data_IF_021204392860
#
_entry.id   IF_021204392860
#
_cell.length_a   1.000
_cell.length_b   1.000
_cell.length_c   1.000
_cell.angle_alpha   90.00
_cell.angle_beta   90.00
_cell.angle_gamma   90.00
#
_symmetry.space_group_name_H-M   'P 1'
#
loop_
_entity.id
_entity.type
_entity.pdbx_description
1 polymer ?
#
# COMPACT_ATOMS: atom_id res chain seq x y z
N UNK A 1 -5.85 -11.00 -7.14
CA UNK A 1 -6.02 -9.17 -7.29
C UNK A 1 -7.92 -8.73 -6.90
N UNK A 2 -8.27 -8.55 -5.70
CA UNK A 2 -9.26 -7.91 -5.78
C UNK A 2 -9.56 -7.09 -6.16
N UNK A 3 -10.61 -6.92 -7.11
CA UNK A 3 -11.09 -5.95 -7.92
C UNK A 3 -12.44 -5.22 -7.45
N UNK A 4 -12.99 -3.79 -7.91
CA UNK A 4 -14.19 -2.74 -7.32
C UNK A 4 -15.44 -3.83 -7.31
N UNK A 5 -15.44 -3.89 -8.48
CA UNK A 5 -16.43 -5.35 -9.37
C UNK A 5 -16.76 -6.44 -8.68
N UNK A 6 -15.95 -7.18 -7.71
CA UNK A 6 -16.12 -7.75 -6.93
C UNK A 6 -15.84 -7.78 -5.70
N UNK A 7 -16.05 -6.43 -4.85
CA UNK A 7 -16.64 -5.89 -3.77
C UNK A 7 -17.88 -5.32 -4.10
N UNK A 8 -18.36 -4.99 -5.08
CA UNK A 8 -19.54 -4.34 -5.54
C UNK A 8 -20.73 -5.37 -5.42
N UNK A 9 -20.03 -6.63 -6.00
CA UNK A 9 -21.12 -7.85 -6.05
C UNK A 9 -21.43 -8.55 -5.04
N UNK A 10 -20.11 -7.93 -3.94
CA UNK A 10 -20.09 -8.97 -2.72
C UNK A 10 -21.01 -8.20 -1.47
N UNK A 11 -21.15 -6.90 -1.63
CA UNK A 11 -22.23 -5.67 -0.97
C UNK A 11 -22.96 -5.72 -1.18
N UNK A 12 -23.50 -6.24 -2.35
CA UNK A 12 -24.70 -6.34 -3.12
C UNK A 12 -25.47 -7.38 -3.23
N UNK A 13 -24.52 -8.49 -2.77
CA UNK A 13 -25.54 -10.20 -2.04
C UNK A 13 -25.90 -9.78 -0.77
N UNK A 14 -25.69 -8.69 0.00
CA UNK A 14 -26.24 -8.82 1.48
C UNK A 14 -24.81 -9.29 2.33
N UNK A 15 -23.78 -9.68 1.79
CA UNK A 15 -22.69 -9.39 2.65
C UNK A 15 -22.48 -8.76 3.57
N UNK A 16 -21.53 -9.03 5.08
CA UNK A 16 -21.42 -7.87 5.64
C UNK A 16 -20.60 -7.63 5.84
N UNK A 17 -19.88 -6.34 4.92
CA UNK A 17 -18.16 -5.93 4.63
C UNK A 17 -17.76 -4.85 5.49
N UNK A 18 -17.10 -4.79 5.81
CA UNK A 18 -16.62 -4.13 7.12
C UNK A 18 -14.97 -3.48 6.78
N UNK A 19 -15.64 -2.00 6.48
CA UNK A 19 -14.25 -1.31 6.00
C UNK A 19 -13.72 -0.47 7.07
N UNK A 20 -12.16 -0.22 6.51
CA UNK A 20 -11.11 0.74 7.75
C UNK A 20 -10.66 1.78 6.65
N UNK A 21 -11.41 2.63 6.61
CA UNK A 21 -10.58 4.24 5.68
C UNK A 21 -9.32 4.74 6.64
N UNK A 22 -8.21 4.63 5.75
CA UNK A 22 -7.52 5.57 6.00
C UNK A 22 -7.08 6.95 5.11
N UNK A 23 -6.29 7.60 5.93
CA UNK A 23 -5.39 8.72 5.02
C UNK A 23 -4.38 9.64 6.01
N UNK A 24 -3.60 10.06 5.25
CA UNK A 24 -2.36 10.86 5.85
C UNK A 24 -1.52 9.78 6.14
N UNK A 25 -0.25 10.65 6.63
CA UNK A 25 0.99 9.73 7.66
C UNK A 25 1.38 10.52 8.67
N UNK A 26 0.62 10.75 9.58
CA UNK A 26 0.98 10.80 10.70
C UNK A 26 0.36 10.10 11.98
N UNK A 27 1.44 9.93 12.88
CA UNK A 27 0.57 9.08 14.49
C UNK A 27 -0.40 9.76 15.20
N UNK A 28 -1.23 8.74 15.53
CA UNK A 28 -2.52 9.80 16.98
C UNK A 28 -1.59 10.61 18.00
N UNK A 29 -2.67 11.39 18.30
CA UNK A 29 -1.52 12.00 19.58
C UNK A 29 -0.65 11.82 19.90
N UNK A 30 -1.58 10.52 20.97
CA UNK A 30 -0.60 9.59 21.66
C UNK A 30 0.69 8.97 21.27
N UNK A 31 0.83 8.99 20.18
CA UNK A 31 2.09 8.32 19.50
C UNK A 31 2.23 7.03 19.14
N UNK A 32 0.47 6.52 19.33
CA UNK A 32 -0.12 5.11 19.02
C UNK A 32 0.16 5.01 17.12
N UNK A 33 0.25 3.65 16.86
CA UNK A 33 -0.24 3.42 15.44
C UNK A 33 -1.90 3.25 15.45
N UNK A 34 -1.92 4.22 14.02
CA UNK A 34 -3.27 4.02 13.77
C UNK A 34 -3.57 3.80 12.06
N UNK A 35 -4.91 3.84 11.54
CA UNK A 35 -4.93 4.02 10.17
C UNK A 35 -3.88 4.63 9.33
N UNK A 36 -2.69 5.47 9.29
CA UNK A 36 -2.74 6.69 8.63
C UNK A 36 -1.17 5.77 8.31
N UNK A 37 -0.81 4.56 9.12
CA UNK A 37 0.03 4.06 9.22
C UNK A 37 0.21 2.71 7.89
N UNK A 38 -0.96 3.02 7.36
CA UNK A 38 -1.26 2.18 6.09
C UNK A 38 -0.34 2.77 4.80
N UNK A 39 -0.34 4.35 5.29
CA UNK A 39 -0.05 5.21 3.59
C UNK A 39 1.18 4.72 3.71
N UNK A 40 1.76 4.74 2.24
CA UNK A 40 2.95 4.76 1.34
C UNK A 40 3.81 5.85 2.18
N UNK A 41 3.16 7.13 2.60
CA UNK A 41 4.20 8.16 3.02
C UNK A 41 4.56 7.88 4.57
N UNK A 42 4.00 6.97 5.24
CA UNK A 42 4.26 6.53 6.62
C UNK A 42 5.46 6.66 6.86
N UNK A 43 6.66 6.91 7.73
CA UNK A 43 7.87 6.96 8.05
C UNK A 43 8.22 5.65 8.59
N UNK A 44 8.80 4.59 7.69
CA UNK A 44 9.19 3.35 8.29
C UNK A 44 10.13 2.73 7.29
N UNK A 45 11.26 3.23 7.58
CA UNK A 45 12.26 2.93 6.83
C UNK A 45 12.59 1.28 6.77
N UNK A 46 12.98 0.49 5.21
CA UNK A 46 12.96 -0.71 5.21
C UNK A 46 14.31 -1.17 3.92
N UNK A 47 14.73 -2.28 4.16
CA UNK A 47 15.87 -2.46 3.33
C UNK A 47 15.72 -3.93 2.37
N UNK A 48 15.76 -4.00 0.89
CA UNK A 48 15.68 -4.71 -0.15
C UNK A 48 17.38 -4.97 -0.37
N UNK A 49 17.53 -6.33 -0.29
CA UNK A 49 18.60 -6.28 -0.52
C UNK A 49 19.84 -5.30 -0.15
N UNK A 50 20.68 -4.77 -0.47
CA UNK A 50 21.83 -3.84 -0.30
C UNK A 50 21.44 -2.42 -0.22
N UNK A 51 19.68 -1.81 -0.53
CA UNK A 51 19.05 -1.06 -1.04
C UNK A 51 18.10 -0.07 0.22
N UNK A 52 18.19 0.59 0.94
CA UNK A 52 17.51 1.38 1.71
C UNK A 52 16.52 2.09 1.17
N UNK A 53 15.53 2.22 1.22
CA UNK A 53 14.30 2.91 1.10
C UNK A 53 13.38 3.88 2.75
N UNK A 54 13.38 5.06 2.46
CA UNK A 54 12.96 5.85 4.08
C UNK A 54 11.63 5.53 3.88
N UNK A 55 10.74 5.35 3.20
CA UNK A 55 9.18 5.10 2.47
C UNK A 55 9.03 4.02 1.50
N UNK A 56 7.50 3.49 1.85
CA UNK A 56 6.91 2.71 0.59
C UNK A 56 7.18 3.73 -0.58
N UNK A 57 6.65 4.63 -0.53
CA UNK A 57 6.71 5.79 -1.46
C UNK A 57 7.86 5.75 -2.40
N UNK A 58 9.00 6.10 -1.81
CA UNK A 58 10.37 5.73 -2.13
C UNK A 58 10.72 4.18 -2.86
N UNK A 59 10.33 3.24 -2.62
CA UNK A 59 10.16 2.37 -2.63
C UNK A 59 9.54 2.32 -4.47
N UNK A 60 8.35 2.56 -4.45
CA UNK A 60 7.39 2.89 -5.33
C UNK A 60 7.97 3.68 -6.71
N UNK A 61 8.28 4.70 -6.29
CA UNK A 61 9.18 5.66 -7.33
C UNK A 61 10.56 5.33 -7.94
N UNK A 62 11.58 4.67 -6.78
CA UNK A 62 12.75 4.42 -7.48
C UNK A 62 12.30 2.28 -8.28
N UNK A 63 11.49 1.99 -8.07
CA UNK A 63 10.56 1.12 -8.84
C UNK A 63 10.75 1.13 -10.18
N UNK A 64 9.28 2.27 -10.11
CA UNK A 64 9.06 2.93 -11.49
C UNK A 64 10.06 3.39 -12.18
N UNK A 65 11.29 4.37 -11.93
CA UNK A 65 12.37 4.46 -12.70
C UNK A 65 13.28 3.58 -13.03
N UNK A 66 13.32 2.85 -12.18
CA UNK A 66 13.97 1.30 -12.69
C UNK A 66 13.29 0.07 -14.02
N UNK A 67 11.69 0.61 -13.97
CA UNK A 67 10.82 0.19 -14.85
C UNK A 67 11.24 0.56 -16.00
N UNK A 68 11.69 1.40 -16.37
CA UNK A 68 11.61 2.45 -17.55
C UNK A 68 13.29 2.69 -17.64
N UNK A 69 14.19 2.24 -16.96
CA UNK A 69 15.64 1.95 -17.48
C UNK A 69 16.17 3.37 -17.09
N UNK A 70 15.47 4.27 -16.21
CA UNK A 70 16.50 5.90 -15.65
C UNK A 70 16.79 5.84 -14.36
N UNK A 71 18.41 5.23 -14.31
CA UNK A 71 18.98 5.21 -13.13
C UNK A 71 19.14 6.66 -12.61
N UNK A 72 18.84 7.73 -13.31
CA UNK A 72 18.72 9.09 -12.24
C UNK A 72 17.80 9.06 -11.76
N UNK A 73 16.96 8.86 -12.28
CA UNK A 73 15.42 9.23 -11.63
C UNK A 73 15.35 7.97 -10.44
N UNK A 74 15.73 6.84 -10.57
CA UNK A 74 15.80 6.11 -9.35
C UNK A 74 16.80 6.49 -8.55
N UNK A 75 18.04 7.28 -8.40
CA UNK A 75 18.98 7.67 -7.68
C UNK A 75 18.36 8.37 -7.02
N UNK A 76 17.56 9.93 -7.59
CA UNK A 76 16.46 10.76 -7.10
C UNK A 76 15.75 10.34 -6.30
N UNK A 77 15.19 9.08 -6.52
CA UNK A 77 14.23 8.72 -5.37
C UNK A 77 14.57 8.17 -4.34
N UNK A 78 15.25 7.24 -4.51
CA UNK A 78 16.20 6.83 -3.22
C UNK A 78 17.05 7.80 -2.43
N UNK A 79 17.36 8.90 -3.01
CA UNK A 79 18.20 9.86 -2.50
C UNK A 79 17.00 11.11 -1.52
N UNK A 80 15.80 11.26 -2.14
CA UNK A 80 14.79 11.98 -1.46
C UNK A 80 14.62 11.97 -0.37
N UNK A 81 14.40 13.12 0.33
CA UNK A 81 14.11 13.80 1.90
C UNK A 81 13.32 13.49 2.22
N UNK A 82 12.21 13.19 1.38
CA UNK A 82 10.61 13.19 1.86
C UNK A 82 9.59 12.53 0.62
N UNK A 83 8.74 11.69 1.12
CA UNK A 83 7.86 11.24 0.06
C UNK A 83 7.63 11.97 -1.03
N UNK A 84 6.76 13.21 -0.58
CA UNK A 84 6.71 14.07 -1.61
C UNK A 84 8.09 14.41 -2.73
N UNK A 85 9.03 14.56 -2.36
CA UNK A 85 10.67 14.89 -2.92
C UNK A 85 10.79 13.33 -4.17
N UNK A 86 10.65 12.37 -3.54
CA UNK A 86 10.53 10.97 -3.93
C UNK A 86 9.51 10.54 -4.98
N UNK A 87 8.03 11.04 -4.85
CA UNK A 87 7.07 11.16 -5.75
C UNK A 87 6.95 12.56 -6.81
N UNK A 88 8.03 13.85 -6.95
CA UNK A 88 8.77 14.47 -7.60
C UNK A 88 9.54 13.69 -8.39
N UNK A 89 10.41 13.20 -8.09
CA UNK A 89 11.57 11.91 -8.93
C UNK A 89 10.91 11.34 -10.07
N UNK A 90 9.90 10.22 -9.48
CA UNK A 90 9.20 9.32 -10.02
C UNK A 90 8.30 10.00 -11.07
N UNK A 91 7.78 11.23 -10.87
CA UNK A 91 7.49 12.30 -12.01
C UNK A 91 7.94 12.49 -13.45
N UNK A 92 9.26 12.25 -13.18
CA UNK A 92 10.08 12.78 -14.01
C UNK A 92 10.60 11.85 -14.50
N UNK A 93 10.78 10.66 -14.41
CA UNK A 93 11.27 9.55 -14.92
C UNK A 93 11.36 9.28 -16.86
N UNK A 94 12.23 9.81 -17.50
CA UNK A 94 12.17 9.30 -18.94
C UNK A 94 11.80 8.09 -19.63
N UNK A 95 11.24 7.94 -20.62
CA UNK A 95 10.94 6.31 -21.09
C UNK A 95 9.63 6.11 -20.62
N UNK A 96 9.14 6.86 -20.14
CA UNK A 96 7.35 6.43 -19.30
C UNK A 96 6.54 6.37 -20.25
N UNK A 97 6.15 5.05 -20.38
CA UNK A 97 4.68 4.63 -20.75
C UNK A 97 3.99 3.96 -19.93
N UNK A 98 2.59 4.40 -20.03
CA UNK A 98 1.18 4.54 -19.04
C UNK A 98 0.65 2.77 -19.23
N UNK A 99 1.03 2.27 -20.66
CA UNK A 99 0.11 1.06 -20.65
C UNK A 99 1.22 -0.06 -19.49
N UNK A 100 2.35 0.30 -19.79
CA UNK A 100 3.40 -0.73 -19.12
C UNK A 100 3.30 -0.43 -17.42
N UNK A 101 3.49 1.07 -17.52
CA UNK A 101 2.73 1.64 -15.85
C UNK A 101 2.00 1.15 -15.52
N UNK A 102 0.76 0.72 -15.58
CA UNK A 102 -0.52 0.13 -15.14
C UNK A 102 -0.78 -1.31 -15.56
N UNK A 103 -0.03 -2.11 -15.86
CA UNK A 103 0.23 -3.40 -16.07
C UNK A 103 0.56 -3.53 -14.39
N UNK A 104 2.32 -2.82 -14.20
CA UNK A 104 3.47 -3.31 -13.28
C UNK A 104 2.99 -2.54 -11.85
N UNK A 105 2.24 -1.73 -11.55
CA UNK A 105 2.31 -0.90 -10.82
C UNK A 105 1.85 -1.28 -9.19
N UNK A 106 0.64 -2.57 -9.54
CA UNK A 106 -0.25 -2.84 -8.52
C UNK A 106 0.95 -4.07 -7.55
N UNK A 107 1.57 -5.39 -8.57
CA UNK A 107 2.42 -5.63 -8.52
C UNK A 107 3.81 -5.45 -7.42
N UNK A 108 4.26 -4.24 -7.82
CA UNK A 108 5.24 -3.04 -7.34
C UNK A 108 4.81 -2.94 -6.06
N UNK A 109 3.23 -2.11 -6.01
CA UNK A 109 2.90 -1.59 -4.35
C UNK A 109 2.91 -2.96 -3.46
N UNK A 110 2.36 -3.80 -3.93
CA UNK A 110 2.22 -5.20 -3.31
C UNK A 110 3.54 -5.81 -2.80
N UNK A 111 4.52 -5.65 -3.08
CA UNK A 111 5.96 -6.06 -2.48
C UNK A 111 6.43 -5.03 -1.71
N UNK A 112 6.03 -3.94 -2.03
CA UNK A 112 6.60 -2.85 -1.37
C UNK A 112 6.53 -2.65 0.14
N UNK A 113 4.45 -2.83 -0.09
CA UNK A 113 4.03 -3.34 1.06
C UNK A 113 3.98 -4.52 1.80
N UNK A 114 4.45 -5.54 1.20
CA UNK A 114 5.04 -6.45 1.81
C UNK A 114 6.35 -6.48 3.08
N UNK A 115 7.49 -5.83 2.44
CA UNK A 115 8.61 -5.25 2.71
C UNK A 115 8.77 -4.77 3.82
N UNK A 116 7.80 -3.40 3.97
CA UNK A 116 7.30 -2.52 4.80
C UNK A 116 6.86 -3.10 6.11
N UNK A 117 5.80 -3.98 6.09
CA UNK A 117 4.90 -4.41 7.03
C UNK A 117 5.94 -5.78 7.49
N UNK A 118 6.64 -6.14 6.66
CA UNK A 118 7.46 -7.46 7.00
C UNK A 118 8.48 -7.17 7.99
N UNK A 119 9.43 -5.86 8.01
CA UNK A 119 10.19 -5.20 8.12
C UNK A 119 9.88 -4.96 9.63
N UNK A 120 9.17 -4.33 10.66
CA UNK A 120 8.75 -4.06 11.12
C UNK A 120 7.65 -5.03 12.01
N UNK A 121 7.60 -5.20 13.44
CA UNK A 121 6.83 -6.01 13.90
C UNK A 121 5.80 -5.60 14.36
N UNK A 122 5.77 -3.98 14.97
CA UNK A 122 4.65 -3.27 14.84
C UNK A 122 3.83 -3.11 14.31
N UNK A 123 4.32 -2.57 12.91
CA UNK A 123 3.18 -2.32 11.47
C UNK A 123 2.89 -3.75 11.51
N UNK A 124 3.53 -4.94 11.17
CA UNK A 124 3.40 -6.20 10.95
C UNK A 124 1.44 -6.77 11.75
N UNK A 125 1.90 -6.47 13.22
CA UNK A 125 0.69 -6.29 14.00
C UNK A 125 -0.18 -5.64 13.48
N UNK A 126 -0.19 -4.78 13.14
CA UNK A 126 -1.42 -3.41 13.12
C UNK A 126 -2.12 -4.03 11.51
N UNK A 127 -0.79 -4.18 10.56
CA UNK A 127 -1.90 -4.70 9.29
C UNK A 127 -2.66 -6.12 9.64
N UNK A 128 -1.77 -7.15 10.21
CA UNK A 128 -2.74 -8.18 10.76
C UNK A 128 -3.94 -8.15 11.52
N UNK A 129 -3.67 -7.91 12.36
CA UNK A 129 -4.91 -6.95 13.00
C UNK A 129 -5.76 -6.40 12.33
N UNK A 130 -5.91 -5.67 11.53
CA UNK A 130 -6.96 -5.25 10.67
C UNK A 130 -7.95 -6.51 10.30
N UNK A 131 -7.68 -7.50 10.56
CA UNK A 131 -8.78 -8.56 10.25
C UNK A 131 -8.94 -9.13 8.61
N UNK A 132 -10.02 -9.11 8.38
CA UNK A 132 -11.10 -9.01 7.04
C UNK A 132 -11.77 -8.26 6.38
N UNK A 133 -11.12 -7.19 7.47
CA UNK A 133 -11.57 -5.78 7.00
C UNK A 133 -11.04 -5.17 5.31
N UNK A 134 -11.83 -4.39 4.64
CA UNK A 134 -11.61 -3.64 3.26
C UNK A 134 -10.48 -2.70 3.58
N UNK A 135 -9.93 -2.32 3.25
CA UNK A 135 -8.50 -1.27 3.57
C UNK A 135 -9.05 -0.36 2.48
N UNK A 136 -9.39 0.65 2.77
CA UNK A 136 -9.55 1.91 1.76
C UNK A 136 -9.39 3.45 1.96
N UNK A 137 -8.33 3.68 1.19
CA UNK A 137 -7.38 4.66 0.91
C UNK A 137 -8.13 5.86 0.72
N UNK A 138 -8.37 6.41 1.71
CA UNK A 138 -9.67 7.68 1.55
C UNK A 138 -9.32 9.35 1.17
N UNK A 139 -8.72 9.14 0.59
CA UNK A 139 -7.66 10.30 -0.31
C UNK A 139 -8.80 10.97 -1.36
N UNK A 140 -9.44 12.09 -1.16
CA UNK A 140 -10.02 12.82 -1.79
C UNK A 140 -9.29 13.19 -3.49
N UNK A 141 -8.55 12.97 -3.63
CA UNK A 141 -7.59 14.23 -4.26
C UNK A 141 -6.67 12.90 -5.47
N UNK A 142 -6.60 11.41 -4.71
CA UNK A 142 -6.14 9.94 -5.57
C UNK A 142 -7.53 8.82 -5.84
N UNK A 143 -7.39 9.43 -7.48
CA UNK A 143 -8.19 8.54 -8.07
C UNK A 143 -7.82 7.10 -8.75
N UNK A 144 -6.85 6.70 -8.48
CA UNK A 144 -6.19 5.27 -8.85
C UNK A 144 -5.53 4.63 -7.45
N UNK A 145 -4.64 5.14 -6.15
CA UNK A 145 -4.43 4.51 -5.43
C UNK A 145 -5.48 4.56 -4.05
N UNK A 146 -5.85 5.88 -4.28
CA UNK A 146 -7.38 5.99 -3.39
C UNK A 146 -8.28 5.73 -4.24
N UNK A 147 -9.73 6.19 -3.39
CA UNK A 147 -11.24 6.10 -3.92
C UNK A 147 -11.70 7.55 -4.35
N UNK A 148 -10.83 8.50 -4.17
CA UNK A 148 -11.18 10.16 -4.99
C UNK A 148 -12.22 10.53 -4.02
N UNK A 149 -12.43 10.22 -2.57
CA UNK A 149 -13.24 10.45 -1.53
C UNK A 149 -13.12 10.55 -0.23
N UNK A 150 -13.39 11.96 0.71
CA UNK A 150 -12.63 11.70 2.07
C UNK A 150 -13.35 10.61 2.87
N UNK A 151 -12.83 10.32 4.37
CA UNK A 151 -13.38 9.73 4.82
C UNK A 151 -14.22 9.71 6.22
N UNK A 152 -14.55 10.63 5.85
CA UNK A 152 -15.78 11.68 6.01
C UNK A 152 -17.37 11.60 5.42
N UNK A 153 -16.36 11.53 4.03
CA UNK A 153 -18.00 11.29 2.80
C UNK A 153 -18.69 9.72 3.30
N UNK A 154 -20.06 10.25 3.40
CA UNK A 154 -20.89 8.81 3.44
C UNK A 154 -20.90 7.95 2.17
N UNK A 155 -20.51 8.49 1.20
CA UNK A 155 -20.09 7.55 0.38
C UNK A 155 -18.64 6.75 0.08
N UNK A 156 -17.85 6.82 1.17
CA UNK A 156 -16.48 6.25 1.18
C UNK A 156 -16.66 4.75 2.01
N UNK A 157 -17.65 4.16 2.25
CA UNK A 157 -18.49 3.00 2.67
C UNK A 157 -19.14 2.16 1.63
N UNK A 158 -18.80 2.64 0.55
CA UNK A 158 -19.93 2.27 -0.64
C UNK A 158 -19.38 2.29 -1.96
N UNK A 159 -18.58 0.82 -1.99
CA UNK A 159 -17.75 0.91 -3.45
C UNK A 159 -18.35 0.97 -4.70
N UNK A 160 -19.74 1.39 -5.20
CA UNK A 160 -21.02 1.61 -6.07
C UNK A 160 -20.48 2.62 -6.35
N UNK A 161 -20.32 3.85 -4.93
CA UNK A 161 -19.93 5.27 -5.32
C UNK A 161 -18.78 5.93 -5.07
N UNK A 162 -18.04 5.08 -5.31
CA UNK A 162 -16.10 5.50 -5.37
C UNK A 162 -16.05 5.85 -6.46
N UNK A 163 -14.93 7.06 -6.71
CA UNK A 163 -14.30 8.10 -7.44
C UNK A 163 -13.38 7.59 -8.04
N UNK A 164 -13.01 6.52 -7.08
CA UNK A 164 -11.33 5.55 -7.68
C UNK A 164 -11.10 4.14 -7.13
N UNK A 165 -10.00 3.76 -7.73
CA UNK A 165 -9.68 2.46 -7.87
C UNK A 165 -9.68 1.52 -6.34
N UNK A 166 -9.44 2.36 -5.79
CA UNK A 166 -8.52 1.67 -4.35
C UNK A 166 -7.32 0.99 -4.55
N UNK A 167 -5.93 0.87 -5.37
CA UNK A 167 -5.89 0.44 -5.79
C UNK A 167 -4.76 0.07 -3.83
N UNK A 168 -4.36 1.27 -3.38
CA UNK A 168 -3.34 0.53 -2.71
C UNK A 168 -4.09 0.20 -1.18
N UNK A 169 -5.72 0.11 -0.90
CA UNK A 169 -6.27 -0.45 -0.22
C UNK A 169 -6.06 -1.97 -0.47
N UNK A 170 -6.34 -2.32 -1.95
CA UNK A 170 -6.09 -3.85 -2.29
C UNK A 170 -4.39 -4.39 -2.02
N UNK A 171 -3.95 -4.15 -3.16
CA UNK A 171 -2.51 -4.01 -2.27
C UNK A 171 -2.29 -4.42 -0.96
N UNK A 172 -2.30 -3.83 -0.23
CA UNK A 172 -2.61 -3.60 1.23
C UNK A 172 -3.26 -5.09 2.00
N UNK A 173 -4.15 -5.51 1.25
CA UNK A 173 -5.12 -6.83 1.46
C UNK A 173 -4.32 -7.94 1.23
N UNK A 174 -3.81 -7.76 -0.30
CA UNK A 174 -2.80 -8.80 -0.92
C UNK A 174 -1.84 -9.11 0.21
N UNK A 175 -1.09 -8.07 0.40
CA UNK A 175 0.50 -7.86 1.32
C UNK A 175 -0.49 -8.71 2.74
N UNK A 176 -1.04 -8.17 3.33
CA UNK A 176 -1.74 -8.74 4.27
C UNK A 176 -2.31 -10.28 4.39
N UNK A 177 -2.28 -10.84 3.52
CA UNK A 177 -2.40 -12.36 3.06
C UNK A 177 -1.33 -12.64 3.11
N UNK A 178 -0.30 -12.71 1.93
CA UNK A 178 1.15 -12.92 1.92
C UNK A 178 1.76 -13.05 3.27
N UNK A 179 1.59 -12.02 3.87
CA UNK A 179 2.41 -11.86 5.60
C UNK A 179 1.80 -12.95 6.73
N UNK A 180 0.36 -13.05 6.02
CA UNK A 180 -0.32 -14.44 7.49
C UNK A 180 0.12 -15.74 7.09
N UNK A 181 0.47 -16.23 5.12
CA UNK A 181 0.86 -17.15 4.64
C UNK A 181 2.46 -17.47 5.32
N UNK A 182 2.88 -16.66 5.30
CA UNK A 182 4.19 -16.55 5.80
C UNK A 182 4.82 -17.21 7.26
N UNK A 183 3.54 -16.32 8.27
CA UNK A 183 3.41 -16.51 9.77
C UNK A 183 3.10 -17.99 9.87
N UNK A 184 1.89 -18.63 9.22
CA UNK A 184 1.15 -20.35 9.06
C UNK A 184 2.56 -21.00 8.49
N UNK A 185 3.29 -20.40 7.65
CA UNK A 185 4.06 -21.52 7.13
C UNK A 185 5.79 -21.62 8.48
N UNK A 186 6.14 -20.69 9.07
CA UNK A 186 6.81 -19.98 10.22
C UNK A 186 6.84 -21.02 11.28
N UNK A 187 5.49 -20.60 11.99
CA UNK A 187 4.73 -21.67 13.20
C UNK A 187 4.52 -22.87 12.20
N UNK A 188 4.20 -23.83 11.47
CA UNK A 188 4.74 -25.14 11.11
C UNK A 188 5.74 -25.94 11.35
N UNK A 189 6.87 -24.60 10.49
CA UNK A 189 8.26 -25.22 10.16
C UNK A 189 8.85 -25.43 11.61
N UNK A 190 8.02 -24.49 13.12
CA UNK A 190 8.38 -24.68 14.00
C UNK A 190 8.09 -26.00 15.18
N UNK A 191 7.11 -26.48 14.80
CA UNK A 191 6.30 -27.43 15.15
C UNK A 191 6.37 -28.58 14.44
N UNK A 192 7.14 -28.85 13.30
CA UNK A 192 7.93 -29.99 12.50
C UNK A 192 9.57 -30.38 13.45
N UNK A 193 9.98 -28.95 14.51
CA UNK A 193 11.49 -29.34 14.78
C UNK A 193 11.40 -29.89 16.68
N UNK A 194 9.96 -29.71 17.07
CA UNK A 194 9.69 -30.10 18.15
C UNK A 194 9.47 -31.52 18.23
#
# INVERSE_FOLDING_TARGET
>A
METIDALIKQVSSGERVKFLPFWGHRPRPDGSLGPSCLSQWWPSAFTVGDVRYATAEHWMMAGKARLFGDAEAERAALEATSPAAAKKAGRLVRGFDDTLWERERYALVVEGSVHKFGSDPALRAYLLGTGNRVLVEASPMDRIWGIGLGADDERALDPARWRGLNLLGFALMEARERLRADARADARAAAERE
#
